data_IF_761242073555
#
_entry.id   IF_761242073555
#
_cell.length_a   1.000
_cell.length_b   1.000
_cell.length_c   1.000
_cell.angle_alpha   90.00
_cell.angle_beta   90.00
_cell.angle_gamma   90.00
#
_symmetry.space_group_name_H-M   'P 1'
#
loop_
_entity.id
_entity.type
_entity.pdbx_description
1 polymer ?
#
# COMPACT_ATOMS: atom_id res chain seq x y z
N UNK A 1 57.03 50.10 17.67
CA UNK A 1 56.29 48.77 17.32
C UNK A 1 56.65 48.17 15.81
N UNK A 2 57.68 47.07 16.48
CA UNK A 2 58.42 46.26 14.90
C UNK A 2 57.58 46.32 13.71
N UNK A 3 58.12 46.33 12.51
CA UNK A 3 56.97 45.93 11.50
C UNK A 3 57.10 44.62 11.35
N UNK A 4 57.93 43.28 12.16
CA UNK A 4 57.68 42.32 11.90
C UNK A 4 56.16 41.54 12.84
N UNK A 5 56.44 42.64 14.21
CA UNK A 5 54.98 42.55 15.07
C UNK A 5 53.76 42.86 14.72
N UNK A 6 53.68 43.65 13.73
CA UNK A 6 52.46 44.01 12.25
C UNK A 6 52.60 43.02 11.56
N UNK A 7 53.37 42.13 11.41
CA UNK A 7 53.19 41.18 9.82
C UNK A 7 52.95 40.10 10.83
N UNK A 8 53.33 39.60 11.77
CA UNK A 8 52.79 38.51 12.76
C UNK A 8 51.56 38.41 12.89
N UNK A 9 50.71 39.56 13.35
CA UNK A 9 49.77 40.28 14.14
C UNK A 9 48.80 39.86 12.48
N UNK A 10 48.76 40.23 11.31
CA UNK A 10 48.39 40.07 10.07
C UNK A 10 47.76 38.82 10.13
N UNK A 11 48.88 38.47 10.14
CA UNK A 11 49.10 36.53 9.79
C UNK A 11 48.15 35.80 10.86
N UNK A 12 47.93 36.30 11.96
CA UNK A 12 47.33 35.95 12.70
C UNK A 12 45.75 36.20 12.99
N UNK A 13 45.08 37.11 12.91
CA UNK A 13 44.01 37.49 12.38
C UNK A 13 44.06 36.73 10.92
N UNK A 14 44.44 36.70 9.73
CA UNK A 14 44.23 35.69 8.63
C UNK A 14 43.90 34.34 8.88
N UNK A 15 44.47 33.89 9.67
CA UNK A 15 44.36 32.39 10.17
C UNK A 15 43.19 32.51 10.87
N UNK A 16 43.21 33.07 11.38
CA UNK A 16 41.52 33.34 12.71
C UNK A 16 40.64 33.44 11.86
N UNK A 17 40.41 34.34 10.64
CA UNK A 17 39.39 34.71 9.53
C UNK A 17 38.71 33.23 8.89
N UNK A 18 40.39 32.60 8.27
CA UNK A 18 39.74 31.54 7.44
C UNK A 18 39.66 30.22 8.72
N UNK A 19 39.52 29.80 9.49
CA UNK A 19 39.73 29.23 10.52
C UNK A 19 37.89 29.15 10.85
N UNK A 20 37.33 30.65 10.95
CA UNK A 20 35.74 30.44 10.86
C UNK A 20 35.04 30.86 9.66
N UNK A 21 35.55 30.94 8.68
CA UNK A 21 35.06 30.47 7.23
C UNK A 21 34.95 28.92 7.03
N UNK A 22 35.97 28.23 7.52
CA UNK A 22 35.48 26.42 7.37
C UNK A 22 34.59 26.03 8.16
N UNK A 23 34.75 26.65 9.48
CA UNK A 23 33.63 26.45 10.98
C UNK A 23 32.24 26.51 10.31
N UNK A 24 32.21 27.87 9.52
CA UNK A 24 30.89 28.06 9.04
C UNK A 24 30.40 27.38 8.11
N UNK A 25 31.27 26.73 6.72
CA UNK A 25 31.18 25.72 5.63
C UNK A 25 31.13 24.65 6.07
N UNK A 26 31.55 24.08 7.05
CA UNK A 26 31.26 23.20 7.89
C UNK A 26 30.05 22.85 8.07
N UNK A 27 29.18 23.51 9.33
CA UNK A 27 28.29 23.59 9.32
C UNK A 27 26.84 24.12 8.29
N UNK A 28 27.46 24.67 7.55
CA UNK A 28 26.06 24.55 6.38
C UNK A 28 26.29 23.91 5.61
N UNK A 29 26.88 23.12 4.92
CA UNK A 29 27.41 21.70 4.84
C UNK A 29 26.84 20.43 5.63
N UNK A 30 27.06 20.14 6.55
CA UNK A 30 26.00 19.21 7.67
C UNK A 30 24.34 19.44 7.64
N UNK A 31 23.94 21.15 7.87
CA UNK A 31 23.19 21.89 7.40
C UNK A 31 22.35 20.93 6.30
N UNK A 32 23.15 21.33 5.22
CA UNK A 32 22.42 21.08 3.63
C UNK A 32 22.13 19.41 3.75
N UNK A 33 23.53 18.97 4.04
CA UNK A 33 23.14 17.04 4.18
C UNK A 33 21.70 16.81 4.61
N UNK A 34 21.68 17.04 6.31
CA UNK A 34 20.29 16.97 7.23
C UNK A 34 19.25 17.41 6.46
N UNK A 35 18.97 17.85 5.66
CA UNK A 35 17.83 18.55 5.19
C UNK A 35 17.68 17.66 3.94
N UNK A 36 18.43 17.66 3.17
CA UNK A 36 18.67 16.39 2.21
C UNK A 36 17.67 14.60 2.29
N UNK A 37 18.52 14.73 3.90
CA UNK A 37 18.26 13.26 4.63
C UNK A 37 16.74 13.44 4.68
N UNK A 38 16.06 14.71 5.60
CA UNK A 38 14.82 14.85 6.16
C UNK A 38 13.64 14.88 4.90
N UNK A 39 14.68 15.70 4.00
CA UNK A 39 13.24 15.68 2.86
C UNK A 39 13.23 14.12 1.65
N UNK A 40 14.45 13.04 1.90
CA UNK A 40 14.39 12.07 1.30
C UNK A 40 13.43 11.15 2.31
N UNK A 41 13.72 11.30 3.61
CA UNK A 41 12.73 10.59 4.60
C UNK A 41 11.48 10.75 4.80
N UNK A 42 10.65 12.15 4.53
CA UNK A 42 9.81 12.39 4.26
C UNK A 42 9.18 11.88 2.77
N UNK A 43 10.27 12.13 1.87
CA UNK A 43 9.65 11.36 0.27
C UNK A 43 9.16 9.81 0.63
N UNK A 44 10.10 9.51 1.15
CA UNK A 44 9.86 7.84 1.41
C UNK A 44 8.56 6.99 2.03
N UNK A 45 7.94 8.17 3.30
CA UNK A 45 7.08 7.77 3.85
C UNK A 45 5.57 8.22 3.16
N UNK A 46 5.71 9.30 2.25
CA UNK A 46 4.51 9.70 1.36
C UNK A 46 4.64 8.55 0.56
N UNK A 47 5.85 7.96 -0.28
CA UNK A 47 4.97 6.92 -1.13
C UNK A 47 4.98 5.92 -0.21
N UNK A 48 5.21 5.30 0.58
CA UNK A 48 4.60 4.03 1.57
C UNK A 48 3.56 4.28 1.83
N UNK A 49 3.43 5.68 2.50
CA UNK A 49 1.62 5.81 2.52
C UNK A 49 0.77 5.52 1.36
N UNK A 50 1.24 6.13 0.30
CA UNK A 50 0.28 6.26 -0.61
C UNK A 50 -0.15 4.68 -1.05
N UNK A 51 1.08 3.98 -1.57
CA UNK A 51 0.91 2.62 -1.72
C UNK A 51 0.02 1.95 -0.77
N UNK A 52 0.25 2.17 0.66
CA UNK A 52 -0.75 1.40 1.61
C UNK A 52 -1.96 1.83 1.55
N UNK A 53 -2.33 3.36 1.40
CA UNK A 53 -3.84 3.35 0.43
C UNK A 53 -4.13 2.88 -0.93
N UNK A 54 -3.19 2.69 -1.75
CA UNK A 54 -3.86 1.99 -2.92
C UNK A 54 -4.00 0.63 -3.02
N UNK A 55 -2.98 -0.20 -1.84
CA UNK A 55 -3.45 -1.47 -1.17
C UNK A 55 -4.75 -1.82 -0.92
N UNK A 56 -5.03 -0.73 -0.31
CA UNK A 56 -6.21 -0.72 1.03
C UNK A 56 -7.58 -0.46 -0.29
N UNK A 57 -7.56 0.65 -0.66
CA UNK A 57 -8.56 0.79 -1.81
C UNK A 57 -9.03 -0.45 -2.62
N UNK A 58 -7.59 -1.09 -2.89
CA UNK A 58 -8.06 -2.55 -4.26
C UNK A 58 -8.64 -3.76 -2.72
N UNK A 59 -8.14 -3.82 -2.03
CA UNK A 59 -8.63 -4.81 -1.31
C UNK A 59 -10.07 -4.29 -0.65
N UNK A 60 -10.89 -3.17 -0.66
CA UNK A 60 -11.94 -2.95 -0.61
C UNK A 60 -12.75 -3.15 -1.76
N UNK A 61 -12.09 -2.59 -2.52
CA UNK A 61 -12.81 -3.26 -4.04
C UNK A 61 -13.18 -4.10 -4.46
N UNK A 62 -12.07 -5.46 -4.22
CA UNK A 62 -12.28 -6.91 -4.03
C UNK A 62 -13.05 -7.29 -3.44
N UNK A 63 -13.31 -7.11 -2.35
CA UNK A 63 -13.94 -7.47 -0.81
C UNK A 63 -15.22 -7.39 -1.58
N UNK A 64 -15.85 -6.18 -1.76
CA UNK A 64 -17.11 -5.98 -2.50
C UNK A 64 -17.72 -6.99 -3.57
N UNK A 65 -16.50 -6.72 -4.69
CA UNK A 65 -16.76 -7.53 -5.85
C UNK A 65 -16.68 -9.58 -5.77
N UNK A 66 -16.27 -10.02 -4.34
CA UNK A 66 -16.32 -11.40 -3.77
C UNK A 66 -17.75 -11.34 -3.41
N UNK A 67 -17.97 -10.13 -2.41
CA UNK A 67 -19.39 -10.00 -1.94
C UNK A 67 -20.63 -10.50 -2.43
N UNK A 68 -20.71 -9.52 -3.84
CA UNK A 68 -21.06 -9.28 -4.94
C UNK A 68 -21.66 -10.85 -5.63
N UNK A 69 -20.51 -11.10 -6.10
CA UNK A 69 -20.61 -12.45 -7.08
C UNK A 69 -20.77 -13.91 -6.43
N UNK A 70 -20.17 -13.73 -5.14
CA UNK A 70 -20.26 -14.97 -4.75
C UNK A 70 -21.46 -15.35 -3.49
N UNK A 71 -22.54 -16.44 -3.41
CA UNK A 71 -23.31 -16.78 -2.62
C UNK A 71 -22.89 -16.37 -1.21
N UNK A 72 -23.83 -16.26 -0.29
CA UNK A 72 -23.38 -16.59 1.09
C UNK A 72 -23.69 -17.92 1.78
N UNK A 73 -22.36 -18.20 2.37
CA UNK A 73 -21.96 -19.38 2.87
C UNK A 73 -21.12 -19.99 2.21
N UNK A 74 -20.70 -19.44 0.99
CA UNK A 74 -19.88 -20.15 0.16
C UNK A 74 -17.92 -19.85 0.27
N UNK A 75 -17.65 -18.74 1.09
CA UNK A 75 -16.86 -18.43 1.65
C UNK A 75 -16.89 -17.46 2.83
N UNK A 76 -15.70 -17.77 3.28
CA UNK A 76 -15.53 -16.47 4.59
C UNK A 76 -16.04 -15.01 4.32
N UNK A 77 -17.09 -14.64 4.72
CA UNK A 77 -17.39 -13.30 4.98
C UNK A 77 -17.91 -12.93 6.26
N UNK A 78 -17.94 -11.16 6.58
CA UNK A 78 -18.13 -10.74 8.44
C UNK A 78 -19.32 -9.46 7.90
N UNK A 79 -19.90 -9.13 8.64
CA UNK A 79 -21.02 -8.02 8.06
C UNK A 79 -20.33 -6.69 9.26
N UNK A 80 -19.95 -5.43 7.95
CA UNK A 80 -19.31 -4.22 8.65
C UNK A 80 -20.64 -3.59 8.80
N UNK A 81 -21.25 -2.76 9.93
CA UNK A 81 -22.13 -1.98 10.06
C UNK A 81 -21.44 -0.23 9.25
N UNK A 82 -22.24 -0.08 8.48
CA UNK A 82 -22.37 1.37 7.90
C UNK A 82 -22.81 2.24 8.43
N UNK A 83 -22.03 3.43 9.43
CA UNK A 83 -22.63 4.52 9.88
C UNK A 83 -22.82 5.66 9.39
N UNK A 84 -24.00 6.49 9.87
CA UNK A 84 -23.75 7.46 9.40
C UNK A 84 -24.25 8.53 10.88
N UNK A 85 -23.64 10.24 10.47
CA UNK A 85 -24.17 11.12 11.55
C UNK A 85 -25.86 11.47 11.79
N UNK A 86 -26.53 11.45 12.76
CA UNK A 86 -27.51 11.65 12.89
C UNK A 86 -27.71 12.72 14.08
N UNK A 87 -28.26 13.95 14.04
CA UNK A 87 -28.44 14.89 14.82
C UNK A 87 -29.47 14.85 15.73
N UNK A 88 -29.31 15.03 17.08
CA UNK A 88 -30.42 14.62 17.88
C UNK A 88 -30.61 15.67 18.80
N UNK A 89 -31.79 15.74 19.34
CA UNK A 89 -32.26 17.25 20.19
C UNK A 89 -32.88 17.07 21.35
N UNK A 90 -32.10 16.97 22.44
CA UNK A 90 -33.41 17.29 23.49
C UNK A 90 -32.74 18.79 24.74
N UNK A 91 -33.99 19.31 24.82
CA UNK A 91 -34.12 19.85 25.81
C UNK A 91 -33.35 21.48 25.23
N UNK A 92 -32.89 21.90 24.09
CA UNK A 92 -32.41 22.84 23.52
C UNK A 92 -30.96 22.38 23.07
N UNK A 93 -30.36 21.41 23.71
CA UNK A 93 -28.90 20.80 23.69
C UNK A 93 -29.08 19.62 21.97
N UNK A 94 -28.56 20.62 21.11
CA UNK A 94 -28.00 19.40 19.92
C UNK A 94 -26.86 19.02 19.77
N UNK A 95 -26.92 17.41 19.38
CA UNK A 95 -25.30 16.63 19.09
C UNK A 95 -25.87 15.80 18.31
N UNK A 96 -24.83 15.00 17.61
CA UNK A 96 -24.55 14.39 16.75
C UNK A 96 -24.04 13.00 16.49
N UNK A 97 -24.58 11.89 16.75
CA UNK A 97 -23.61 10.58 17.16
C UNK A 97 -24.17 9.54 15.95
N UNK A 98 -23.01 8.79 15.78
CA UNK A 98 -22.90 7.64 14.55
C UNK A 98 -23.60 6.84 15.09
N UNK A 99 -25.41 6.93 14.40
CA UNK A 99 -26.22 5.52 14.13
C UNK A 99 -25.92 4.79 13.01
N UNK A 100 -26.06 3.23 13.22
CA UNK A 100 -26.35 2.23 12.07
C UNK A 100 -27.02 2.32 11.50
N UNK A 101 -26.92 2.39 10.39
CA UNK A 101 -28.01 2.89 9.19
C UNK A 101 -27.97 1.80 8.12
N UNK A 102 -27.68 0.91 8.24
CA UNK A 102 -26.80 -0.50 6.88
C UNK A 102 -25.84 -1.38 7.85
N UNK A 103 -25.92 -2.84 7.07
CA UNK A 103 -25.09 -3.40 7.35
C UNK A 103 -24.58 -3.97 6.14
N UNK A 104 -23.61 -4.28 5.70
CA UNK A 104 -22.88 -4.91 4.35
C UNK A 104 -22.13 -5.71 4.43
N UNK A 105 -21.89 -6.85 3.41
CA UNK A 105 -21.27 -8.07 3.64
C UNK A 105 -19.92 -8.04 2.91
N UNK A 106 -18.65 -8.58 3.61
CA UNK A 106 -17.35 -8.12 3.23
C UNK A 106 -17.25 -9.47 3.03
N UNK A 107 -16.06 -9.95 2.03
CA UNK A 107 -14.95 -11.05 2.28
C UNK A 107 -13.70 -10.81 2.55
N UNK A 108 -13.45 -11.10 3.57
CA UNK A 108 -11.93 -11.30 3.58
C UNK A 108 -10.91 -10.75 2.72
N UNK A 109 -10.25 -10.37 1.78
CA UNK A 109 -9.28 -10.04 1.45
C UNK A 109 -7.95 -9.73 1.77
N UNK A 110 -6.81 -10.23 1.45
CA UNK A 110 -5.54 -9.92 1.86
C UNK A 110 -4.26 -9.74 0.91
N UNK A 111 -3.39 -8.77 1.52
CA UNK A 111 -2.08 -8.63 0.57
C UNK A 111 -1.39 -10.02 0.76
N UNK A 112 -0.85 -10.90 -0.28
CA UNK A 112 -0.03 -11.97 -0.21
C UNK A 112 1.19 -12.09 -1.19
N UNK A 113 2.11 -11.18 -0.29
CA UNK A 113 3.33 -10.87 -1.42
C UNK A 113 3.82 -12.39 -1.68
N UNK A 114 4.71 -12.02 -2.89
CA UNK A 114 5.26 -13.06 -3.63
C UNK A 114 6.75 -12.87 -3.52
N UNK A 115 7.58 -12.90 -2.67
CA UNK A 115 9.12 -12.88 -2.42
C UNK A 115 9.64 -12.45 -3.85
N UNK A 116 9.72 -13.30 -4.82
CA UNK A 116 10.35 -13.14 -6.40
C UNK A 116 9.69 -12.26 -7.32
N UNK A 117 8.67 -11.90 -7.01
CA UNK A 117 7.67 -10.98 -7.60
C UNK A 117 7.50 -9.75 -7.27
N UNK A 118 8.07 -8.80 -7.22
CA UNK A 118 8.44 -7.29 -6.65
C UNK A 118 7.43 -6.55 -7.28
N UNK A 119 6.32 -7.15 -8.18
CA UNK A 119 5.67 -5.65 -9.22
C UNK A 119 4.52 -6.19 -9.12
N UNK A 120 4.36 -7.11 -8.70
CA UNK A 120 3.05 -7.79 -8.48
C UNK A 120 1.84 -7.23 -7.73
N UNK A 121 0.92 -7.01 -7.64
CA UNK A 121 0.29 -7.15 -6.50
C UNK A 121 -0.96 -8.61 -6.41
N UNK A 122 -1.06 -9.37 -5.43
CA UNK A 122 -1.04 -10.43 -5.18
C UNK A 122 -2.08 -10.56 -3.92
N UNK A 123 -3.50 -10.64 -4.58
CA UNK A 123 -4.61 -10.75 -3.31
C UNK A 123 -4.86 -12.18 -2.94
N UNK A 124 -5.28 -12.52 -1.47
CA UNK A 124 -5.82 -14.24 -1.13
C UNK A 124 -7.25 -13.78 -0.75
N UNK A 125 -8.16 -14.64 -1.03
CA UNK A 125 -9.82 -14.61 -0.09
C UNK A 125 -9.94 -16.41 0.24
N UNK A 126 -10.27 -16.22 1.37
CA UNK A 126 -10.48 -17.31 1.64
C UNK A 126 -12.36 -17.69 1.24
N UNK A 127 -12.22 -19.27 0.77
CA UNK A 127 -13.27 -19.97 0.10
C UNK A 127 -13.95 -21.27 0.34
N UNK A 128 -14.80 -21.21 0.89
CA UNK A 128 -15.48 -22.47 1.14
C UNK A 128 -16.35 -23.48 -0.19
N UNK A 129 -15.95 -24.12 -0.48
CA UNK A 129 -16.44 -25.15 -1.43
C UNK A 129 -16.01 -24.84 -2.44
N UNK A 130 -17.01 -25.64 -3.32
CA UNK A 130 -16.19 -25.14 -5.43
C UNK A 130 -16.92 -23.69 -5.80
N UNK A 131 -16.47 -23.18 -6.53
CA UNK A 131 -16.49 -21.92 -7.37
C UNK A 131 -16.59 -22.26 -8.79
N UNK A 132 -17.73 -21.76 -9.14
CA UNK A 132 -18.47 -22.66 -10.66
C UNK A 132 -17.37 -21.14 -11.94
N UNK A 133 -17.20 -22.25 -12.72
CA UNK A 133 -16.30 -21.48 -13.74
C UNK A 133 -17.06 -19.61 -13.96
N UNK A 134 -18.39 -19.47 -14.58
CA UNK A 134 -19.02 -18.40 -14.37
C UNK A 134 -18.35 -17.24 -13.41
N UNK A 135 -18.89 -17.76 -11.88
CA UNK A 135 -18.14 -17.05 -11.12
C UNK A 135 -16.57 -16.45 -11.35
N UNK A 136 -16.27 -17.61 -11.64
CA UNK A 136 -14.56 -17.30 -11.82
C UNK A 136 -14.23 -16.32 -12.97
N UNK A 137 -15.46 -16.47 -14.06
CA UNK A 137 -15.06 -15.75 -15.29
C UNK A 137 -15.45 -14.03 -14.48
N UNK A 138 -16.28 -13.82 -13.88
CA UNK A 138 -16.90 -12.62 -13.57
C UNK A 138 -15.71 -12.12 -12.72
N UNK A 139 -15.44 -12.82 -11.74
CA UNK A 139 -14.73 -12.32 -10.53
C UNK A 139 -13.35 -11.67 -11.31
N UNK A 140 -12.74 -12.39 -12.27
CA UNK A 140 -11.53 -12.23 -13.23
C UNK A 140 -11.86 -10.77 -13.79
N UNK A 141 -13.15 -10.34 -14.60
CA UNK A 141 -13.64 -9.31 -14.67
C UNK A 141 -13.70 -8.14 -14.34
N UNK A 142 -13.78 -8.46 -12.83
CA UNK A 142 -14.03 -7.06 -11.99
C UNK A 142 -12.11 -7.04 -11.24
N UNK A 143 -11.82 -7.43 -11.58
CA UNK A 143 -10.21 -7.59 -11.14
C UNK A 143 -9.16 -6.75 -12.04
N UNK A 144 -10.07 -6.96 -13.18
CA UNK A 144 -9.37 -6.14 -14.29
C UNK A 144 -9.96 -4.60 -14.16
N UNK A 145 -11.24 -4.36 -14.02
CA UNK A 145 -11.43 -3.38 -13.91
C UNK A 145 -11.37 -2.88 -12.40
N UNK A 146 -10.52 -3.15 -11.58
CA UNK A 146 -10.54 -2.07 -10.36
C UNK A 146 -10.40 -0.59 -10.53
N UNK A 147 -11.19 0.40 -10.28
CA UNK A 147 -11.27 1.66 -10.50
C UNK A 147 -9.65 2.59 -10.32
N UNK A 148 -9.03 3.17 -11.32
CA UNK A 148 -7.83 4.02 -11.19
C UNK A 148 -6.35 2.90 -11.03
N UNK A 149 -6.87 1.42 -11.70
CA UNK A 149 -5.81 0.44 -11.80
C UNK A 149 -6.07 -0.39 -12.99
N UNK A 150 -5.30 0.02 -13.65
CA UNK A 150 -5.33 -1.14 -15.16
C UNK A 150 -4.30 -1.80 -15.04
N UNK A 151 -4.72 -3.30 -14.79
CA UNK A 151 -4.39 -4.42 -14.83
C UNK A 151 -4.21 -4.75 -16.13
N UNK A 152 -2.99 -4.99 -16.85
CA UNK A 152 -3.32 -5.88 -18.39
C UNK A 152 -3.68 -6.96 -17.92
N UNK A 153 -3.34 -7.54 -17.26
CA UNK A 153 -2.71 -9.43 -16.88
C UNK A 153 -3.37 -9.47 -15.03
N UNK A 154 -4.39 -10.25 -15.40
CA UNK A 154 -5.11 -10.91 -14.13
C UNK A 154 -5.41 -11.95 -14.29
N UNK A 155 -5.04 -13.13 -12.93
CA UNK A 155 -5.53 -14.27 -12.91
C UNK A 155 -5.97 -14.59 -11.57
N UNK A 156 -7.29 -15.59 -11.71
CA UNK A 156 -7.75 -16.22 -10.06
C UNK A 156 -6.93 -17.68 -10.28
N UNK A 157 -6.93 -18.23 -8.90
CA UNK A 157 -6.48 -19.40 -9.22
C UNK A 157 -6.66 -19.69 -7.79
N UNK A 158 -7.20 -21.10 -7.65
CA UNK A 158 -8.29 -21.97 -6.50
C UNK A 158 -7.21 -22.48 -6.18
N UNK A 159 -6.78 -23.25 -4.59
CA UNK A 159 -5.96 -23.78 -4.18
C UNK A 159 -6.86 -24.98 -3.55
N UNK A 160 -7.15 -26.06 -4.56
CA UNK A 160 -7.40 -27.42 -4.27
C UNK A 160 -7.56 -28.08 -2.64
N UNK A 161 -6.73 -27.62 -1.96
CA UNK A 161 -6.36 -28.46 -0.29
C UNK A 161 -6.93 -27.17 0.45
N UNK A 162 -6.58 -25.78 -0.11
CA UNK A 162 -6.36 -24.43 1.41
C UNK A 162 -8.13 -23.81 0.87
N UNK A 163 -8.73 -24.56 0.11
CA UNK A 163 -10.07 -23.59 -0.38
C UNK A 163 -9.56 -22.08 -0.29
N UNK A 164 -8.83 -21.74 -1.05
CA UNK A 164 -8.16 -20.41 -0.84
C UNK A 164 -8.17 -19.66 -2.47
N UNK A 165 -9.09 -18.73 -2.83
CA UNK A 165 -8.75 -18.46 -4.29
C UNK A 165 -7.84 -17.10 -4.13
N UNK A 166 -6.64 -17.36 -4.77
CA UNK A 166 -5.51 -16.51 -5.24
C UNK A 166 -5.35 -15.59 -6.18
N UNK A 167 -5.88 -14.26 -6.03
CA UNK A 167 -6.04 -13.18 -7.60
C UNK A 167 -4.73 -12.45 -7.48
N UNK A 168 -4.36 -12.35 -8.99
CA UNK A 168 -2.86 -11.91 -9.18
C UNK A 168 -3.25 -10.79 -10.18
N UNK A 169 -2.55 -9.98 -9.86
CA UNK A 169 -2.37 -8.74 -10.79
C UNK A 169 -1.00 -8.53 -11.32
N UNK A 170 -0.59 -8.00 -12.70
CA UNK A 170 0.48 -7.56 -12.66
C UNK A 170 0.27 -6.95 -14.25
N UNK A 171 0.89 -5.34 -14.48
CA UNK A 171 1.32 -5.10 -15.86
C UNK A 171 2.63 -5.41 -16.73
N UNK A 172 3.25 -6.19 -15.81
CA UNK A 172 5.04 -7.15 -15.99
C UNK A 172 4.46 -8.77 -16.39
N UNK A 173 4.79 -8.80 -17.92
CA UNK A 173 4.58 -10.09 -18.42
C UNK A 173 5.41 -11.11 -17.93
N UNK A 174 6.35 -10.88 -17.73
CA UNK A 174 7.34 -11.62 -16.79
C UNK A 174 7.22 -12.17 -15.71
N UNK A 175 7.02 -11.14 -15.07
CA UNK A 175 6.03 -11.22 -13.53
C UNK A 175 4.76 -12.25 -13.59
N UNK A 176 4.23 -11.89 -14.96
CA UNK A 176 2.79 -12.69 -15.09
C UNK A 176 3.30 -14.31 -15.36
N UNK A 177 4.14 -14.81 -15.90
CA UNK A 177 4.81 -15.93 -16.40
C UNK A 177 5.39 -17.01 -15.00
N UNK A 178 5.96 -15.99 -14.28
CA UNK A 178 6.69 -16.27 -12.91
C UNK A 178 5.24 -16.58 -11.73
N UNK A 179 4.27 -15.79 -12.09
CA UNK A 179 3.07 -16.03 -10.56
C UNK A 179 3.12 -17.08 -11.55
N UNK A 180 2.27 -17.68 -12.83
CA UNK A 180 1.85 -18.71 -13.36
C UNK A 180 2.27 -19.47 -13.20
N UNK A 181 3.29 -19.48 -13.28
CA UNK A 181 4.52 -20.96 -13.06
C UNK A 181 4.75 -21.19 -11.51
N UNK A 182 4.97 -20.32 -10.50
CA UNK A 182 4.98 -20.74 -8.84
C UNK A 182 3.49 -21.22 -8.59
N UNK A 183 2.41 -20.75 -8.87
CA UNK A 183 0.97 -21.05 -8.92
C UNK A 183 0.35 -22.45 -9.33
N UNK A 184 1.19 -22.44 -10.63
CA UNK A 184 0.83 -23.92 -11.31
C UNK A 184 1.80 -24.89 -10.73
N UNK A 185 3.00 -24.38 -9.85
CA UNK A 185 4.25 -25.14 -9.45
C UNK A 185 3.61 -26.04 -8.03
N UNK A 186 2.88 -25.46 -7.66
CA UNK A 186 2.03 -25.94 -6.26
C UNK A 186 0.42 -26.48 -7.03
N UNK A 187 0.67 -27.72 -7.70
CA UNK A 187 0.12 -28.35 -8.23
C UNK A 187 -1.09 -28.83 -7.14
N UNK A 188 -2.04 -27.79 -7.10
CA UNK A 188 -3.58 -28.12 -6.80
C UNK A 188 -4.55 -28.16 -7.97
N UNK A 189 -4.87 -29.10 -8.41
CA UNK A 189 -5.97 -28.67 -9.66
C UNK A 189 -5.44 -28.01 -10.92
N UNK A 190 -4.49 -28.96 -11.65
CA UNK A 190 -4.84 -28.92 -13.38
C UNK A 190 -6.27 -30.13 -12.76
N UNK A 191 -7.26 -29.48 -13.59
CA UNK A 191 -8.57 -30.20 -14.12
C UNK A 191 -8.41 -31.08 -15.80
#
# INVERSE_FOLDING_TARGET
>A
MSKELKQAAKILILKGAQRVQEDVRERVEKRAEKKAQEKAEEKQREEFLAEQQRLWDIICYLSDAVATVLKPGSYGFFLENIYAEKEFENNGNVWTEPVVVDTVRIANVYTKPLVDVKNSDVFAVVIYGNISEDDMIALTDYFRHVPNYEYKRVGILVSGLAKELVFCATNDADDYALINTKLSSRDETKV
#
